data_IF_016131712289
#
_entry.id   IF_016131712289
#
_cell.length_a   1.000
_cell.length_b   1.000
_cell.length_c   1.000
_cell.angle_alpha   90.00
_cell.angle_beta   90.00
_cell.angle_gamma   90.00
#
_symmetry.space_group_name_H-M   'P 1'
#
loop_
_entity.id
_entity.type
_entity.pdbx_description
1 polymer ?
#
# COMPACT_ATOMS: atom_id res chain seq x y z
N UNK A 1 19.47 62.51 -24.28
CA UNK A 1 18.57 61.38 -24.23
C UNK A 1 18.62 59.90 -25.17
N UNK A 2 18.94 59.13 -23.71
CA UNK A 2 19.80 57.64 -24.29
C UNK A 2 18.89 56.47 -23.95
N UNK A 3 18.12 56.15 -24.14
CA UNK A 3 16.92 54.52 -23.49
C UNK A 3 17.72 53.98 -23.61
N UNK A 4 18.44 53.34 -22.16
CA UNK A 4 19.01 52.35 -21.90
C UNK A 4 17.75 50.74 -22.34
N UNK A 5 18.26 50.12 -23.31
CA UNK A 5 16.95 48.62 -22.97
C UNK A 5 17.50 48.28 -21.73
N UNK A 6 16.67 47.64 -20.95
CA UNK A 6 17.03 46.82 -19.85
C UNK A 6 16.73 45.23 -20.35
N UNK A 7 18.02 45.12 -20.62
CA UNK A 7 18.05 43.47 -20.83
C UNK A 7 17.42 42.60 -19.37
N UNK A 8 16.76 42.39 -19.47
CA UNK A 8 15.77 41.27 -18.45
C UNK A 8 16.40 40.07 -18.30
N UNK A 9 17.64 40.18 -17.26
CA UNK A 9 18.55 38.74 -17.57
C UNK A 9 17.47 37.68 -17.84
N UNK A 10 17.23 37.06 -19.23
CA UNK A 10 16.17 35.55 -18.80
C UNK A 10 17.40 33.93 -18.34
N UNK A 11 18.54 34.42 -17.48
CA UNK A 11 18.87 33.37 -17.62
C UNK A 11 18.79 32.76 -15.56
N UNK A 12 17.84 33.03 -15.17
CA UNK A 12 17.07 32.52 -13.61
C UNK A 12 16.44 31.50 -13.26
N UNK A 13 16.08 31.48 -14.88
CA UNK A 13 14.35 30.86 -14.57
C UNK A 13 14.22 29.08 -15.14
N UNK A 14 15.79 28.58 -14.76
CA UNK A 14 15.53 27.03 -14.69
C UNK A 14 16.29 26.37 -13.68
N UNK A 15 16.01 27.36 -12.31
CA UNK A 15 16.16 26.51 -11.47
C UNK A 15 15.02 24.75 -10.98
N UNK A 16 15.23 24.11 -11.30
CA UNK A 16 14.35 22.85 -10.87
C UNK A 16 13.95 22.76 -10.15
N UNK A 17 12.51 23.37 -9.90
CA UNK A 17 11.37 23.73 -9.35
C UNK A 17 11.55 22.19 -8.05
N UNK A 18 12.49 21.94 -7.22
CA UNK A 18 12.37 20.57 -6.26
C UNK A 18 10.96 20.65 -5.40
N UNK A 19 10.29 19.39 -5.87
CA UNK A 19 8.97 19.46 -5.14
C UNK A 19 9.13 19.56 -4.11
N UNK A 20 8.19 20.54 -3.41
CA UNK A 20 8.23 20.84 -1.89
C UNK A 20 8.40 19.51 -1.12
N UNK A 21 7.92 19.60 0.39
CA UNK A 21 8.20 18.48 1.39
C UNK A 21 7.01 17.12 1.14
N UNK A 22 5.98 17.81 0.87
CA UNK A 22 4.56 17.50 1.09
C UNK A 22 4.24 16.70 -0.51
N UNK A 23 4.66 17.11 -1.42
CA UNK A 23 4.91 16.54 -3.07
C UNK A 23 5.59 15.43 -2.76
N UNK A 24 6.81 14.87 -1.83
CA UNK A 24 7.45 13.90 -2.11
C UNK A 24 7.44 13.23 -1.36
N UNK A 25 6.17 13.03 0.01
CA UNK A 25 5.98 12.73 1.19
C UNK A 25 4.97 11.88 0.73
N UNK A 26 3.83 12.60 -0.74
CA UNK A 26 3.13 11.93 -1.30
C UNK A 26 3.32 10.97 -2.17
N UNK A 27 4.22 11.27 -3.01
CA UNK A 27 4.99 10.59 -3.88
C UNK A 27 5.30 9.16 -3.21
N UNK A 28 5.90 9.04 -2.06
CA UNK A 28 6.45 8.07 -1.35
C UNK A 28 4.92 6.93 -1.19
N UNK A 29 4.14 8.04 -0.38
CA UNK A 29 2.92 6.87 -0.18
C UNK A 29 2.06 6.61 -1.27
N UNK A 30 1.99 6.85 -2.61
CA UNK A 30 1.54 6.86 -3.72
C UNK A 30 2.55 5.26 -4.11
N UNK A 31 3.58 5.55 -4.13
CA UNK A 31 4.40 4.30 -4.35
C UNK A 31 4.23 3.09 -3.51
N UNK A 32 4.65 3.40 -2.03
CA UNK A 32 3.69 2.57 -1.30
C UNK A 32 3.09 1.63 -1.60
N UNK A 33 1.63 2.59 -1.64
CA UNK A 33 0.39 1.71 -2.11
C UNK A 33 0.28 1.17 -3.41
N UNK A 34 1.10 1.11 -4.84
CA UNK A 34 1.47 0.68 -5.57
C UNK A 34 1.76 -0.88 -5.24
N UNK A 35 3.35 -0.60 -4.63
CA UNK A 35 4.51 -1.63 -4.55
C UNK A 35 3.90 -2.99 -3.61
N UNK A 36 2.82 -2.54 -2.71
CA UNK A 36 2.18 -3.15 -1.90
C UNK A 36 0.99 -3.80 -2.43
N UNK A 37 -0.03 -2.88 -3.52
CA UNK A 37 -1.14 -3.26 -4.37
C UNK A 37 -0.30 -4.59 -5.42
N UNK A 38 0.45 -4.51 -5.94
CA UNK A 38 1.36 -5.36 -7.28
C UNK A 38 1.45 -6.72 -6.26
N UNK A 39 2.16 -6.67 -5.12
CA UNK A 39 2.73 -7.89 -4.47
C UNK A 39 0.99 -8.53 -4.27
N UNK A 40 0.32 -8.02 -3.42
CA UNK A 40 -1.44 -8.93 -3.34
C UNK A 40 -1.94 -9.07 -4.79
N UNK A 41 -1.45 -8.08 -5.79
CA UNK A 41 -2.19 -8.32 -6.92
C UNK A 41 -1.90 -10.19 -7.68
N UNK A 42 -0.37 -9.84 -7.48
CA UNK A 42 0.45 -11.17 -8.29
C UNK A 42 0.12 -12.03 -7.18
N UNK A 43 -0.01 -12.23 -6.05
CA UNK A 43 -0.35 -13.28 -5.52
C UNK A 43 -1.58 -13.65 -5.41
N UNK A 44 -3.14 -12.92 -5.41
CA UNK A 44 -4.01 -13.27 -5.71
C UNK A 44 -4.05 -13.99 -6.97
N UNK A 45 -3.69 -13.56 -7.88
CA UNK A 45 -3.92 -13.87 -9.52
C UNK A 45 -3.07 -15.20 -9.45
N UNK A 46 -1.67 -15.42 -8.93
CA UNK A 46 -1.40 -16.63 -8.53
C UNK A 46 -1.93 -17.92 -8.06
N UNK A 47 -2.93 -17.66 -7.14
CA UNK A 47 -3.94 -18.57 -6.00
C UNK A 47 -5.02 -18.71 -7.53
N UNK A 48 -5.23 -18.06 -7.80
CA UNK A 48 -6.48 -18.48 -9.11
C UNK A 48 -5.61 -19.11 -10.26
N UNK A 49 -4.64 -18.97 -10.55
CA UNK A 49 -4.10 -19.44 -11.46
C UNK A 49 -3.46 -20.96 -11.37
N UNK A 50 -3.35 -21.29 -9.59
CA UNK A 50 -3.26 -22.81 -9.43
C UNK A 50 -4.46 -23.48 -8.76
N UNK A 51 -5.65 -23.27 -8.77
CA UNK A 51 -6.84 -23.32 -8.99
C UNK A 51 -6.92 -23.95 -7.49
N UNK A 52 -7.20 -23.25 -6.47
CA UNK A 52 -6.86 -23.27 -5.19
C UNK A 52 -8.78 -23.80 -4.77
N UNK A 53 -8.57 -24.92 -3.99
CA UNK A 53 -9.84 -24.69 -3.42
C UNK A 53 -10.18 -23.50 -2.41
N UNK A 54 -11.60 -22.98 -2.21
CA UNK A 54 -12.21 -21.75 -2.20
C UNK A 54 -11.93 -21.63 -0.25
N UNK A 55 -11.95 -22.95 0.08
CA UNK A 55 -12.14 -22.42 1.46
C UNK A 55 -11.29 -24.37 1.82
N UNK A 56 -10.27 -23.99 1.37
CA UNK A 56 -9.14 -25.03 2.38
C UNK A 56 -8.16 -24.84 3.55
N UNK A 57 -8.64 -25.19 5.13
CA UNK A 57 -7.46 -24.80 5.56
C UNK A 57 -6.33 -25.22 5.62
N UNK A 58 -5.87 -26.14 4.44
CA UNK A 58 -4.27 -26.34 4.39
C UNK A 58 -3.70 -25.89 3.19
N UNK A 59 -4.78 -25.02 2.41
CA UNK A 59 -3.81 -24.12 1.62
C UNK A 59 -2.89 -24.78 0.67
N UNK A 60 -2.31 -24.04 -0.30
CA UNK A 60 -0.99 -24.09 -0.90
C UNK A 60 -0.46 -23.17 -0.78
N UNK A 61 0.93 -23.73 -1.10
CA UNK A 61 2.35 -22.63 -1.30
C UNK A 61 2.41 -21.65 -2.54
N UNK A 62 2.24 -20.43 -2.44
CA UNK A 62 2.30 -19.52 -3.38
C UNK A 62 3.33 -18.37 -2.80
N UNK A 63 4.31 -18.46 -3.90
CA UNK A 63 5.60 -17.41 -2.83
C UNK A 63 6.04 -17.36 -1.75
N UNK A 64 5.83 -18.85 -1.20
CA UNK A 64 6.31 -18.75 0.60
C UNK A 64 5.04 -18.77 1.37
N UNK A 65 4.28 -18.08 1.08
CA UNK A 65 2.59 -18.00 1.66
C UNK A 65 2.06 -18.78 1.38
N UNK A 66 1.00 -19.26 2.39
CA UNK A 66 -0.20 -20.12 2.05
C UNK A 66 -1.34 -19.50 1.40
N UNK A 67 -1.68 -19.92 0.62
CA UNK A 67 -3.05 -19.48 0.17
C UNK A 67 -4.18 -20.50 -0.37
N UNK A 68 -5.38 -19.92 -0.22
CA UNK A 68 -6.36 -20.56 -0.67
C UNK A 68 -7.54 -19.61 -1.71
N UNK A 69 -8.55 -20.13 -2.68
CA UNK A 69 -9.28 -18.86 -3.62
C UNK A 69 -9.60 -17.86 -2.16
N UNK A 70 -10.21 -18.14 -1.40
CA UNK A 70 -10.51 -16.55 -0.62
C UNK A 70 -9.75 -15.92 -0.36
N UNK A 71 -8.67 -15.90 0.28
CA UNK A 71 -7.59 -15.47 0.67
C UNK A 71 -6.92 -15.22 -0.83
N UNK A 72 -6.57 -15.48 -1.69
CA UNK A 72 -6.93 -14.75 -3.10
C UNK A 72 -7.51 -13.78 -3.95
N UNK A 73 -8.70 -13.96 -2.71
CA UNK A 73 -9.90 -13.32 -3.77
C UNK A 73 -9.83 -12.16 -2.90
N UNK A 74 -9.85 -12.35 -1.64
CA UNK A 74 -9.28 -10.86 -0.92
C UNK A 74 -7.71 -9.61 -0.77
N UNK A 75 -7.11 -10.96 -1.65
CA UNK A 75 -5.77 -9.78 -1.81
C UNK A 75 -6.12 -9.53 -3.22
N UNK A 76 -6.53 -10.20 -4.14
CA UNK A 76 -7.20 -9.25 -5.28
C UNK A 76 -7.75 -8.32 -5.26
N UNK A 77 -9.09 -8.27 -4.12
CA UNK A 77 -9.82 -6.57 -3.66
C UNK A 77 -8.80 -5.81 -2.88
N UNK A 78 -7.94 -6.14 -2.14
CA UNK A 78 -7.07 -5.26 -1.73
C UNK A 78 -6.42 -4.47 -2.27
N UNK A 79 -5.55 -5.15 -3.43
CA UNK A 79 -4.88 -4.56 -4.61
C UNK A 79 -5.12 -3.56 -5.20
N UNK A 80 -6.69 -4.09 -6.20
CA UNK A 80 -7.17 -2.66 -6.49
C UNK A 80 -7.71 -1.57 -5.53
N UNK A 81 -8.13 -2.01 -4.23
CA UNK A 81 -8.55 -1.14 -3.49
C UNK A 81 -7.27 0.25 -3.24
N UNK A 82 -6.16 -0.49 -3.19
CA UNK A 82 -5.38 0.29 -3.03
C UNK A 82 -4.84 1.16 -4.29
N UNK A 83 -4.35 0.78 -5.70
CA UNK A 83 -4.28 0.81 -6.91
C UNK A 83 -5.32 2.27 -6.72
N UNK A 84 -6.97 2.09 -6.90
CA UNK A 84 -7.59 3.20 -6.63
C UNK A 84 -7.06 4.25 -5.65
N UNK A 85 -6.82 3.94 -4.53
CA UNK A 85 -6.81 4.74 -3.38
C UNK A 85 -5.56 5.94 -3.86
N UNK A 86 -4.23 4.84 -4.61
CA UNK A 86 -3.04 5.48 -4.88
C UNK A 86 -3.00 6.80 -6.52
N UNK A 87 -4.32 6.23 -7.07
CA UNK A 87 -5.11 7.12 -8.18
C UNK A 87 -5.28 8.50 -7.65
N UNK A 88 -6.00 8.88 -6.31
CA UNK A 88 -6.80 9.85 -5.46
C UNK A 88 -6.23 10.53 -4.95
N UNK A 89 -6.96 11.57 -4.36
CA UNK A 89 -6.13 12.79 -3.48
C UNK A 89 -5.38 12.41 -1.94
N UNK A 90 -4.31 12.92 -1.80
CA UNK A 90 -3.70 12.57 -0.63
C UNK A 90 -4.09 11.48 0.70
N UNK A 91 -5.25 12.84 1.04
CA UNK A 91 -6.22 12.42 2.02
C UNK A 91 -6.63 10.93 1.66
N UNK A 92 -7.49 10.52 0.31
CA UNK A 92 -8.38 9.59 0.60
C UNK A 92 -6.90 8.16 0.32
N UNK A 93 -5.74 8.26 -0.16
CA UNK A 93 -4.71 7.66 0.18
C UNK A 93 -4.39 7.32 1.05
N UNK A 94 -4.21 8.30 2.16
CA UNK A 94 -3.06 8.57 3.52
C UNK A 94 -4.79 7.24 4.31
N UNK A 95 -5.97 7.61 4.76
CA UNK A 95 -6.86 7.11 5.07
C UNK A 95 -7.33 5.22 4.39
N UNK A 96 -6.97 5.35 3.31
CA UNK A 96 -7.20 3.79 2.98
C UNK A 96 -6.22 3.09 3.56
N UNK A 97 -4.66 3.48 3.52
CA UNK A 97 -3.77 3.13 3.96
C UNK A 97 -3.57 2.68 5.23
N UNK A 98 -4.04 3.80 6.32
CA UNK A 98 -3.99 3.27 7.61
C UNK A 98 -5.30 2.40 8.16
N UNK A 99 -6.30 2.69 7.29
CA UNK A 99 -7.69 1.49 7.29
C UNK A 99 -7.32 0.17 7.17
N UNK A 100 -6.43 0.10 5.86
CA UNK A 100 -5.90 -1.20 5.16
C UNK A 100 -4.95 -1.56 6.01
N UNK A 101 -3.94 -0.78 6.56
CA UNK A 101 -3.11 -1.15 7.43
C UNK A 101 -3.55 -1.95 8.86
N UNK A 102 -4.29 -1.20 9.56
CA UNK A 102 -4.94 -1.80 10.62
C UNK A 102 -5.94 -3.08 10.42
N UNK A 103 -6.33 -3.19 9.53
CA UNK A 103 -6.84 -4.25 8.57
C UNK A 103 -5.95 -5.39 8.54
N UNK A 104 -4.74 -5.69 8.02
CA UNK A 104 -3.91 -6.39 7.90
C UNK A 104 -3.28 -7.13 9.67
N UNK A 105 -2.96 -5.81 10.46
CA UNK A 105 -2.72 -6.06 12.03
C UNK A 105 -3.66 -6.93 12.52
N UNK A 106 -4.94 -6.70 12.43
CA UNK A 106 -5.75 -6.96 13.08
C UNK A 106 -6.13 -8.40 12.63
N UNK A 107 -6.40 -8.63 11.06
CA UNK A 107 -5.88 -10.21 10.55
C UNK A 107 -4.85 -11.02 11.17
N UNK A 108 -3.95 -10.40 11.12
CA UNK A 108 -2.78 -10.87 11.82
C UNK A 108 -2.77 -11.55 13.09
N UNK A 109 -3.55 -10.71 13.73
CA UNK A 109 -3.96 -11.15 15.25
C UNK A 109 -5.24 -12.30 15.72
N UNK A 110 -6.10 -12.13 14.49
CA UNK A 110 -7.21 -12.93 14.80
C UNK A 110 -6.66 -14.68 14.19
N UNK A 111 -5.64 -14.46 12.79
CA UNK A 111 -5.58 -15.53 11.88
C UNK A 111 -4.41 -16.51 12.76
N UNK A 112 -3.02 -15.49 13.75
CA UNK A 112 -2.46 -16.33 14.79
C UNK A 112 -3.22 -16.97 15.53
N UNK A 113 -4.30 -16.43 16.43
CA UNK A 113 -5.41 -17.23 17.06
C UNK A 113 -5.94 -18.32 17.15
N UNK A 114 -6.11 -18.64 15.68
CA UNK A 114 -6.65 -19.61 15.06
C UNK A 114 -5.90 -20.48 13.96
N UNK A 115 -4.57 -20.28 14.39
CA UNK A 115 -3.57 -21.15 13.28
C UNK A 115 -3.65 -22.59 13.18
N UNK A 116 -4.14 -22.92 14.03
CA UNK A 116 -3.74 -24.40 14.41
C UNK A 116 -5.55 -25.05 14.49
N UNK A 117 -6.18 -24.13 14.29
CA UNK A 117 -7.48 -24.73 14.49
C UNK A 117 -8.44 -24.86 13.01
N UNK A 118 -10.04 -25.37 12.94
CA UNK A 118 -10.84 -25.27 11.87
C UNK A 118 -11.39 -24.50 11.60
N UNK A 119 -11.56 -22.98 12.23
CA UNK A 119 -11.75 -21.66 12.19
C UNK A 119 -10.55 -20.68 11.16
N UNK A 120 -9.40 -21.60 10.76
CA UNK A 120 -8.49 -20.94 9.61
C UNK A 120 -8.94 -21.29 8.57
N UNK A 121 -10.11 -19.85 8.24
CA UNK A 121 -10.51 -20.46 6.84
C UNK A 121 -9.92 -19.80 6.16
N UNK A 122 -9.15 -18.90 6.23
CA UNK A 122 -7.95 -17.99 5.38
C UNK A 122 -6.80 -19.17 4.71
N UNK A 123 -6.75 -20.32 5.37
CA UNK A 123 -5.25 -21.25 5.43
C UNK A 123 -4.19 -20.25 5.47
N UNK A 124 -4.49 -19.44 6.81
CA UNK A 124 -2.80 -19.01 7.26
C UNK A 124 -2.16 -19.76 7.67
N UNK A 125 -0.85 -19.41 7.16
CA UNK A 125 0.50 -19.94 8.26
C UNK A 125 1.11 -19.05 8.75
N UNK A 126 2.09 -19.24 9.50
CA UNK A 126 2.65 -18.17 10.43
C UNK A 126 3.62 -17.12 9.31
N UNK A 127 3.86 -17.62 8.35
CA UNK A 127 4.43 -16.60 7.32
C UNK A 127 3.51 -15.77 7.02
N UNK A 128 1.86 -16.35 6.60
CA UNK A 128 1.06 -15.21 6.38
C UNK A 128 0.53 -14.29 7.32
N UNK A 129 0.85 -14.57 9.12
CA UNK A 129 1.18 -14.00 9.55
C UNK A 129 2.36 -12.72 9.92
N UNK A 130 3.26 -13.42 9.57
CA UNK A 130 4.68 -11.73 9.68
C UNK A 130 4.51 -11.58 8.31
N UNK A 131 4.02 -11.60 7.62
CA UNK A 131 3.40 -10.59 5.98
C UNK A 131 2.72 -9.97 6.36
N UNK A 132 1.31 -10.25 6.85
CA UNK A 132 0.06 -9.52 7.39
C UNK A 132 0.84 -8.23 8.31
N UNK A 133 1.69 -8.85 9.32
CA UNK A 133 2.48 -7.29 10.32
C UNK A 133 3.17 -6.53 9.63
N UNK A 134 4.04 -6.59 8.63
CA UNK A 134 5.02 -6.37 7.86
C UNK A 134 4.50 -5.24 7.28
N UNK A 135 3.54 -5.85 6.34
CA UNK A 135 2.10 -4.84 5.03
C UNK A 135 1.51 -4.44 6.04
N UNK A 136 0.98 -4.01 7.15
CA UNK A 136 0.38 -3.36 8.29
C UNK A 136 1.03 -2.64 8.79
N UNK A 137 1.70 -2.52 8.76
CA UNK A 137 3.33 -1.98 9.89
C UNK A 137 3.44 -0.83 8.84
N UNK A 138 3.83 -1.30 7.49
CA UNK A 138 4.10 -0.29 6.13
C UNK A 138 3.05 1.03 6.13
N UNK A 139 2.03 0.08 5.90
CA UNK A 139 0.76 1.01 5.09
C UNK A 139 0.46 1.93 6.23
N UNK A 140 0.37 1.59 7.43
CA UNK A 140 -0.04 2.18 8.73
C UNK A 140 0.96 3.75 8.90
N UNK A 141 2.55 3.06 8.63
CA UNK A 141 3.36 4.10 8.80
C UNK A 141 3.33 5.56 7.77
N UNK A 142 3.25 4.64 6.45
CA UNK A 142 3.14 5.82 5.46
C UNK A 142 2.00 6.62 5.17
N UNK A 143 0.67 5.95 5.24
CA UNK A 143 -0.66 6.59 5.70
C UNK A 143 -0.65 7.63 6.92
N UNK A 144 -0.01 7.69 7.81
CA UNK A 144 -0.07 7.95 8.99
C UNK A 144 0.84 9.22 9.14
N UNK A 145 2.20 9.25 8.06
CA UNK A 145 2.97 10.43 7.68
C UNK A 145 2.43 10.90 7.06
N UNK A 146 2.02 10.88 5.76
CA UNK A 146 1.34 11.59 4.90
C UNK A 146 0.32 12.19 5.39
N UNK A 147 -0.22 12.23 6.06
CA UNK A 147 -1.72 12.92 6.64
C UNK A 147 -0.90 13.60 8.27
N UNK A 148 0.00 13.59 8.41
CA UNK A 148 0.80 14.18 9.27
C UNK A 148 1.37 15.94 8.65
N UNK A 149 2.17 15.28 7.60
CA UNK A 149 2.72 16.21 6.63
C UNK A 149 1.81 16.86 5.63
N UNK A 150 0.72 16.84 5.62
CA UNK A 150 -0.32 17.54 4.98
C UNK A 150 -0.92 18.66 5.75
N UNK A 151 -0.53 18.59 6.74
CA UNK A 151 -1.10 19.91 8.05
C UNK A 151 0.04 20.37 8.50
N UNK A 152 1.27 20.45 8.06
CA UNK A 152 2.47 21.26 8.39
C UNK A 152 2.31 22.80 7.69
N UNK A 153 2.16 23.96 8.03
CA UNK A 153 2.21 25.36 7.39
C UNK A 153 3.34 25.10 6.14
N UNK A 154 2.63 25.83 5.10
CA UNK A 154 3.75 26.15 3.60
C UNK A 154 4.48 27.59 4.77
N UNK A 155 5.81 27.19 5.30
CA UNK A 155 6.67 28.24 5.30
C UNK A 155 7.14 29.15 4.51
#
# INVERSE_FOLDING_TARGET
MALRPHLRNRTADTAEERPGPGARVYAVQRIGAVVVALILLVFGLLGFAGGLDFFSTQGERILGLSSNGLLSTISVVMAVVLLVAAARSPRVTSTIMIVAGSLFLLSALVNLAVLRTSFNILAFQFQNVVFSVVVGLLLLTLGAYGRISGHLPED
#
